data_IF_636529816430
#
_entry.id   IF_636529816430
#
_cell.length_a   1.000
_cell.length_b   1.000
_cell.length_c   1.000
_cell.angle_alpha   90.00
_cell.angle_beta   90.00
_cell.angle_gamma   90.00
#
_symmetry.space_group_name_H-M   'P 1'
#
loop_
_entity.id
_entity.type
_entity.pdbx_description
1 polymer ?
#
# COMPACT_ATOMS: atom_id res chain seq x y z
N UNK A 1 -17.30 -12.66 13.32
CA UNK A 1 -16.73 -11.22 14.70
C UNK A 1 -16.25 -10.24 14.62
N UNK A 2 -16.26 -8.97 15.15
CA UNK A 2 -15.25 -7.58 14.59
C UNK A 2 -13.39 -8.14 15.15
N UNK A 3 -13.36 -9.26 15.43
CA UNK A 3 -11.98 -9.18 15.71
C UNK A 3 -10.83 -9.04 14.35
N UNK A 4 -9.67 -8.24 14.73
CA UNK A 4 -8.45 -8.46 14.11
C UNK A 4 -8.11 -9.36 13.99
N UNK A 5 -7.50 -10.26 14.94
CA UNK A 5 -7.26 -11.64 14.55
C UNK A 5 -8.03 -12.40 15.41
N UNK A 6 -8.24 -13.67 14.33
CA UNK A 6 -9.19 -14.99 14.76
C UNK A 6 -8.08 -15.66 16.13
N UNK A 7 -9.24 -16.48 16.10
CA UNK A 7 -9.20 -17.70 17.03
C UNK A 7 -7.96 -18.37 17.44
N UNK A 8 -7.35 -18.75 15.87
CA UNK A 8 -6.08 -19.50 15.71
C UNK A 8 -4.65 -18.10 15.86
N UNK A 9 -4.95 -17.22 16.05
CA UNK A 9 -3.94 -15.89 16.35
C UNK A 9 -3.69 -15.20 14.45
N UNK A 10 -4.63 -15.79 13.96
CA UNK A 10 -4.18 -15.50 11.97
C UNK A 10 -4.85 -14.20 11.96
N UNK A 11 -3.86 -12.78 11.67
CA UNK A 11 -4.20 -12.14 11.46
C UNK A 11 -4.78 -11.72 10.37
N UNK A 12 -6.25 -11.01 10.36
CA UNK A 12 -7.56 -10.19 9.11
C UNK A 12 -6.37 -8.73 8.77
N UNK A 13 -7.19 -8.59 7.37
CA UNK A 13 -6.97 -7.80 6.66
C UNK A 13 -6.89 -6.15 7.57
N UNK A 14 -7.86 -6.44 8.61
CA UNK A 14 -8.00 -5.45 9.43
C UNK A 14 -6.88 -5.32 10.26
N UNK A 15 -5.97 -6.15 10.89
CA UNK A 15 -4.70 -5.74 11.24
C UNK A 15 -3.92 -5.35 11.11
N UNK A 16 -3.48 -5.65 9.55
CA UNK A 16 -2.29 -5.40 8.98
C UNK A 16 -2.81 -4.11 8.54
N UNK A 17 -4.15 -3.10 8.20
CA UNK A 17 -4.42 -1.93 8.24
C UNK A 17 -4.04 -1.36 9.67
N UNK A 18 -4.40 -2.18 10.93
CA UNK A 18 -4.37 -1.20 11.87
C UNK A 18 -2.80 -1.28 12.02
N UNK A 19 -1.72 -1.86 11.66
CA UNK A 19 -0.33 -1.16 12.01
C UNK A 19 0.02 -0.52 11.12
N UNK A 20 -1.01 0.07 9.62
CA UNK A 20 -0.42 0.88 8.87
C UNK A 20 -1.12 2.38 9.80
N UNK A 21 -2.06 2.72 9.93
CA UNK A 21 -3.17 3.51 10.25
C UNK A 21 -2.42 3.75 11.74
N UNK A 22 -1.93 3.16 12.69
CA UNK A 22 -1.26 3.10 13.95
C UNK A 22 0.01 3.54 14.31
N UNK A 23 0.91 3.49 12.88
CA UNK A 23 2.63 3.62 12.32
C UNK A 23 2.62 5.10 13.25
N UNK A 24 4.03 5.10 13.48
CA UNK A 24 4.55 6.37 14.65
C UNK A 24 4.46 7.19 13.95
N UNK A 25 4.96 7.22 12.57
CA UNK A 25 5.13 8.24 11.52
C UNK A 25 3.86 7.75 10.20
N UNK A 26 3.26 8.62 10.15
CA UNK A 26 2.27 8.44 9.25
C UNK A 26 1.96 9.19 7.98
N UNK A 27 1.98 8.90 6.57
CA UNK A 27 1.59 9.60 6.02
C UNK A 27 -0.15 9.43 5.38
N UNK A 28 -0.72 10.13 5.11
CA UNK A 28 -2.37 10.18 5.06
C UNK A 28 -3.22 11.00 4.13
N UNK A 29 -3.71 10.76 3.22
CA UNK A 29 -4.70 11.67 2.47
C UNK A 29 -5.59 11.54 2.82
N UNK A 30 -6.21 12.92 3.03
CA UNK A 30 -7.67 13.38 3.44
C UNK A 30 -8.36 13.42 2.11
N UNK A 31 -9.10 12.58 2.01
CA UNK A 31 -9.66 12.31 0.39
C UNK A 31 -11.64 12.81 0.62
N UNK A 32 -11.54 14.44 -0.12
CA UNK A 32 -12.48 14.77 -0.57
C UNK A 32 -12.94 15.53 -1.64
N UNK A 33 -13.11 14.12 -2.65
CA UNK A 33 -13.40 14.03 -3.70
C UNK A 33 -12.26 14.25 -4.51
N UNK A 34 -12.35 15.22 -5.15
CA UNK A 34 -11.33 16.13 -5.97
C UNK A 34 -10.33 16.98 -5.00
N UNK A 35 -10.74 17.35 -3.78
CA UNK A 35 -9.80 18.06 -3.13
C UNK A 35 -8.86 17.05 -2.38
N UNK A 36 -7.95 16.55 -2.59
CA UNK A 36 -6.98 15.55 -1.59
C UNK A 36 -5.53 16.19 -0.82
N UNK A 37 -6.08 16.15 0.51
CA UNK A 37 -5.21 16.54 1.57
C UNK A 37 -3.82 16.01 2.18
N UNK A 38 -2.81 16.13 1.71
CA UNK A 38 -1.83 15.36 2.13
C UNK A 38 -1.38 15.74 3.88
N UNK A 39 -0.82 15.10 5.05
CA UNK A 39 -0.75 15.23 6.23
C UNK A 39 0.33 13.76 6.38
N UNK A 40 1.01 14.62 7.13
CA UNK A 40 1.99 13.75 8.32
C UNK A 40 1.40 13.69 9.30
N UNK A 41 1.56 12.45 10.27
CA UNK A 41 1.22 12.66 11.68
C UNK A 41 2.70 12.01 12.11
N UNK A 42 3.23 12.54 12.96
CA UNK A 42 4.08 12.09 13.90
C UNK A 42 4.12 11.79 15.33
N UNK A 43 3.63 11.08 15.89
CA UNK A 43 3.55 10.77 17.07
C UNK A 43 4.74 9.80 17.84
N UNK A 44 5.62 10.12 17.58
CA UNK A 44 7.26 10.22 18.21
C UNK A 44 7.84 11.31 18.76
N UNK A 45 8.65 10.94 19.49
CA UNK A 45 8.99 12.54 20.32
C UNK A 45 10.63 13.52 20.11
N UNK A 46 10.44 12.77 18.69
CA UNK A 46 11.94 13.14 17.62
C UNK A 46 11.48 14.06 16.30
N UNK A 47 11.60 15.44 16.20
CA UNK A 47 11.30 15.93 14.73
C UNK A 47 11.63 15.36 13.87
N UNK A 48 10.89 14.78 12.49
CA UNK A 48 10.77 14.70 11.80
C UNK A 48 11.17 15.36 10.11
N UNK A 49 11.80 15.23 9.42
CA UNK A 49 11.81 16.08 8.36
C UNK A 49 11.94 15.08 7.11
N UNK A 50 11.20 15.23 5.82
CA UNK A 50 11.13 14.41 4.69
C UNK A 50 10.83 14.96 3.50
N UNK A 51 10.40 14.39 2.40
CA UNK A 51 9.76 14.77 1.46
C UNK A 51 8.33 13.95 1.27
N UNK A 52 7.42 14.19 0.69
CA UNK A 52 6.24 13.90 0.06
C UNK A 52 6.58 13.71 -1.49
N UNK A 53 6.66 12.68 -2.31
CA UNK A 53 6.11 12.98 -3.39
C UNK A 53 5.30 11.99 -4.09
N UNK A 54 4.23 12.91 -4.68
CA UNK A 54 2.55 12.83 -5.32
C UNK A 54 3.12 12.72 -6.80
N UNK A 55 1.99 11.94 -7.35
CA UNK A 55 1.62 11.64 -8.30
C UNK A 55 0.35 11.22 -8.81
N UNK A 56 -0.92 12.05 -9.37
CA UNK A 56 -1.81 11.85 -10.20
C UNK A 56 -1.99 10.71 -11.65
N UNK A 57 -1.87 9.40 -11.42
CA UNK A 57 -1.77 8.76 -12.35
C UNK A 57 -3.18 8.01 -12.96
N UNK A 58 -2.56 7.01 -13.97
CA UNK A 58 -3.85 5.86 -14.42
C UNK A 58 -3.73 5.01 -13.65
N UNK A 59 -4.51 3.84 -13.70
CA UNK A 59 -4.52 2.77 -13.51
C UNK A 59 -3.09 1.87 -14.03
N UNK A 60 -3.14 2.34 -15.26
CA UNK A 60 -1.69 1.73 -15.75
C UNK A 60 -0.28 2.32 -15.24
N UNK A 61 -0.29 3.37 -14.74
CA UNK A 61 0.83 4.38 -14.00
C UNK A 61 1.49 5.36 -15.00
N UNK A 62 0.59 5.55 -16.04
CA UNK A 62 1.11 7.15 -16.49
C UNK A 62 0.66 8.25 -15.71
N UNK A 63 1.74 8.93 -15.83
CA UNK A 63 1.56 9.99 -15.11
C UNK A 63 1.13 11.12 -15.57
N UNK A 64 -0.33 11.75 -15.92
CA UNK A 64 -0.80 12.77 -15.49
C UNK A 64 -0.43 14.41 -14.94
N UNK A 65 0.07 13.97 -13.62
CA UNK A 65 0.61 15.27 -12.66
C UNK A 65 1.59 14.74 -11.76
N UNK A 66 2.34 15.61 -11.59
CA UNK A 66 3.22 14.95 -10.18
C UNK A 66 3.79 16.33 -9.40
N UNK A 67 4.09 16.45 -7.91
CA UNK A 67 4.91 17.03 -7.13
C UNK A 67 5.89 16.72 -6.19
N UNK A 68 6.42 17.62 -5.33
CA UNK A 68 7.37 16.94 -4.50
C UNK A 68 6.92 18.65 -3.25
N UNK A 69 6.90 17.93 -2.32
CA UNK A 69 6.73 18.74 -1.11
C UNK A 69 7.55 18.43 -0.20
N UNK A 70 8.54 19.11 0.84
CA UNK A 70 9.41 18.99 1.58
C UNK A 70 8.49 19.51 2.60
N UNK A 71 8.42 18.37 3.93
CA UNK A 71 7.77 18.83 4.67
C UNK A 71 8.62 18.35 6.20
N UNK A 72 8.47 19.45 7.30
CA UNK A 72 8.76 18.90 9.08
C UNK A 72 7.87 19.22 9.83
N UNK A 73 7.52 18.31 10.61
CA UNK A 73 6.52 17.42 11.48
C UNK A 73 7.17 17.03 12.66
N UNK A 74 6.84 18.51 14.08
CA UNK A 74 7.33 18.40 15.35
C UNK A 74 7.20 17.14 15.82
N UNK A 75 7.78 16.74 17.14
CA UNK A 75 7.07 15.69 17.37
C UNK A 75 5.78 16.08 18.28
N UNK A 76 5.05 14.45 18.07
CA UNK A 76 3.51 14.46 18.93
C UNK A 76 2.43 15.02 18.12
N UNK A 77 3.04 15.47 16.20
CA UNK A 77 1.56 16.68 16.31
C UNK A 77 1.57 15.99 14.86
N UNK A 78 0.23 16.68 14.05
CA UNK A 78 0.14 16.53 12.43
C UNK A 78 0.61 18.24 11.61
N UNK A 79 1.07 17.92 10.48
CA UNK A 79 1.07 19.14 9.30
C UNK A 79 0.56 18.60 7.91
N UNK A 80 -0.25 19.26 8.13
CA UNK A 80 -0.87 19.34 6.10
C UNK A 80 -0.11 19.68 5.09
N UNK A 81 1.13 18.75 5.00
CA UNK A 81 2.16 19.16 3.77
C UNK A 81 1.57 20.16 2.56
N UNK A 82 0.71 19.54 2.02
CA UNK A 82 0.06 20.26 1.19
C UNK A 82 -1.69 19.83 0.52
N UNK A 83 -2.33 21.07 -0.09
CA UNK A 83 -3.57 20.58 -0.26
C UNK A 83 -3.63 20.62 -2.04
N UNK A 84 -4.28 19.58 -2.12
CA UNK A 84 -4.07 19.41 -3.86
C UNK A 84 -5.53 19.45 -3.90
N UNK A 85 -6.12 20.45 -5.18
CA UNK A 85 -7.53 20.47 -5.86
C UNK A 85 -7.35 19.47 -7.75
N UNK A 86 -7.72 18.47 -7.78
CA UNK A 86 -7.72 17.82 -8.86
C UNK A 86 -9.17 18.19 -9.74
N UNK A 87 -10.06 19.09 -9.38
CA UNK A 87 -11.40 19.71 -9.67
C UNK A 87 -11.51 20.00 -11.06
N UNK A 88 -9.96 20.64 -11.77
CA UNK A 88 -10.14 20.90 -13.19
C UNK A 88 -9.30 19.51 -14.25
N UNK A 89 -9.22 18.39 -13.54
CA UNK A 89 -8.46 17.11 -14.15
C UNK A 89 -9.03 16.26 -13.69
N UNK A 90 -10.25 15.85 -13.09
CA UNK A 90 -10.89 14.81 -12.95
C UNK A 90 -12.63 14.97 -12.92
N UNK A 91 -12.66 14.64 -14.23
CA UNK A 91 -14.48 14.59 -14.83
C UNK A 91 -14.60 13.24 -14.19
N UNK A 92 -15.90 12.41 -14.85
CA UNK A 92 -17.00 11.67 -14.73
C UNK A 92 -15.72 10.29 -15.07
N UNK A 93 -15.33 10.20 -16.43
CA UNK A 93 -14.65 8.95 -16.95
C UNK A 93 -13.07 9.07 -16.23
N UNK A 94 -12.46 9.85 -16.21
CA UNK A 94 -11.22 10.23 -15.09
C UNK A 94 -11.16 9.82 -13.68
N UNK A 95 -12.23 9.84 -12.89
CA UNK A 95 -12.79 8.89 -12.04
C UNK A 95 -12.52 7.45 -11.61
N UNK A 96 -12.84 7.00 -12.82
CA UNK A 96 -13.05 5.16 -13.08
C UNK A 96 -11.61 4.96 -13.23
N UNK A 97 -10.71 5.80 -13.47
CA UNK A 97 -9.27 5.02 -14.46
C UNK A 97 -7.92 6.23 -13.50
N UNK A 98 -8.05 7.00 -12.74
CA UNK A 98 -7.09 7.72 -12.52
C UNK A 98 -7.08 7.30 -10.80
N UNK A 99 -5.90 7.84 -10.30
CA UNK A 99 -5.50 7.18 -8.87
C UNK A 99 -4.16 8.71 -8.46
N UNK A 100 -4.46 8.97 -7.13
CA UNK A 100 -3.37 9.45 -6.49
C UNK A 100 -2.38 8.57 -5.47
N UNK A 101 -1.51 8.67 -5.87
CA UNK A 101 0.30 7.63 -5.05
C UNK A 101 1.01 9.38 -4.70
N UNK A 102 0.72 9.07 -3.40
CA UNK A 102 1.94 9.61 -2.13
C UNK A 102 3.07 8.54 -1.42
N UNK A 103 4.25 9.08 -1.92
CA UNK A 103 5.16 8.33 -1.04
C UNK A 103 5.96 9.46 0.06
N UNK A 104 6.30 8.86 0.79
CA UNK A 104 6.67 9.98 1.97
C UNK A 104 8.36 9.72 1.94
N UNK A 105 9.14 10.07 2.07
CA UNK A 105 10.83 9.73 1.86
C UNK A 105 11.59 10.43 3.06
N UNK A 106 12.91 9.64 3.36
CA UNK A 106 13.82 10.05 4.46
C UNK A 106 15.10 9.37 3.75
N UNK A 107 15.89 10.19 2.93
CA UNK A 107 16.88 9.00 1.72
C UNK A 107 16.49 8.01 1.86
N UNK A 108 15.42 7.09 2.50
CA UNK A 108 14.65 5.64 2.48
C UNK A 108 13.43 5.89 1.84
N UNK A 109 12.77 5.16 1.28
CA UNK A 109 10.96 4.85 1.17
C UNK A 109 10.61 4.93 2.45
N UNK A 110 9.45 5.62 3.17
CA UNK A 110 8.83 5.21 4.36
C UNK A 110 7.73 4.62 4.05
N UNK A 111 6.93 5.40 3.36
CA UNK A 111 5.27 5.20 3.28
C UNK A 111 4.85 5.72 2.35
N UNK A 112 3.67 4.67 1.38
CA UNK A 112 3.07 4.78 0.92
C UNK A 112 1.54 4.65 0.94
N UNK A 113 0.75 6.08 0.66
CA UNK A 113 -0.54 6.08 0.82
C UNK A 113 -1.20 6.26 -0.88
N UNK A 114 -2.38 5.84 -1.27
CA UNK A 114 -3.21 6.10 -1.82
C UNK A 114 -4.45 6.22 -1.80
N UNK A 115 -4.93 7.16 -2.71
CA UNK A 115 -6.36 7.62 -2.80
C UNK A 115 -7.34 7.49 -4.14
N UNK A 116 -8.26 7.65 -4.50
CA UNK A 116 -9.19 6.84 -5.34
C UNK A 116 -10.44 8.11 -5.48
N UNK A 117 -10.56 7.96 -6.64
CA UNK A 117 -11.31 9.22 -7.47
C UNK A 117 -12.92 8.56 -7.06
N UNK A 118 -13.16 7.55 -7.08
CA UNK A 118 -14.52 6.73 -7.16
C UNK A 118 -14.78 5.25 -6.10
N UNK A 119 -15.00 4.72 -5.82
CA UNK A 119 -15.35 3.45 -5.06
C UNK A 119 -14.61 2.49 -6.02
N UNK A 120 -14.37 1.12 -5.25
CA UNK A 120 -13.81 0.03 -5.94
C UNK A 120 -14.40 -0.76 -6.76
N UNK A 121 -15.69 -0.49 -7.18
CA UNK A 121 -16.67 -1.11 -7.64
C UNK A 121 -16.84 -0.89 -9.41
N UNK A 122 -16.34 0.76 -9.21
CA UNK A 122 -16.72 1.42 -10.15
C UNK A 122 -15.11 1.66 -10.86
N UNK A 123 -14.01 1.82 -10.49
CA UNK A 123 -12.29 1.59 -10.85
C UNK A 123 -12.35 0.74 -11.88
N UNK A 124 -12.13 0.98 -13.09
CA UNK A 124 -11.66 0.63 -14.28
C UNK A 124 -10.57 -0.31 -14.21
N UNK A 125 -10.10 -1.51 -13.35
CA UNK A 125 -9.55 -1.93 -12.75
C UNK A 125 -9.17 -3.38 -14.03
N UNK A 126 -7.85 -3.38 -14.51
CA UNK A 126 -7.85 -4.46 -15.60
C UNK A 126 -6.78 -5.32 -14.41
N UNK A 127 -6.35 -6.47 -15.10
CA UNK A 127 -5.76 -7.56 -14.85
C UNK A 127 -4.31 -6.79 -14.10
N UNK A 128 -4.08 -6.97 -13.06
CA UNK A 128 -2.69 -6.14 -13.28
C UNK A 128 -1.32 -7.26 -13.26
N UNK A 129 -1.09 -8.08 -13.86
CA UNK A 129 -0.20 -8.73 -13.85
C UNK A 129 0.64 -9.22 -13.17
N UNK A 130 0.35 -8.95 -11.52
CA UNK A 130 1.35 -9.02 -10.77
C UNK A 130 2.41 -10.41 -10.75
N UNK A 131 3.82 -9.99 -11.05
CA UNK A 131 5.36 -10.62 -10.92
C UNK A 131 5.11 -10.58 -9.50
N UNK A 132 6.00 -12.17 -9.54
CA UNK A 132 6.29 -12.27 -8.09
C UNK A 132 7.91 -12.81 -7.59
N UNK A 133 8.57 -12.65 -7.27
CA UNK A 133 10.04 -13.21 -7.21
C UNK A 133 10.30 -13.77 -5.56
N UNK A 134 10.63 -15.10 -5.18
CA UNK A 134 10.55 -15.62 -3.89
C UNK A 134 12.32 -15.61 -3.60
N UNK A 135 12.81 -15.27 -2.96
CA UNK A 135 13.67 -15.39 -1.85
C UNK A 135 14.02 -16.15 -0.29
N UNK A 136 14.53 -16.84 -0.26
CA UNK A 136 14.82 -17.47 1.30
C UNK A 136 16.26 -17.05 1.73
N UNK A 137 16.41 -17.40 2.88
CA UNK A 137 17.49 -17.28 4.07
C UNK A 137 17.36 -17.88 5.28
N UNK A 138 17.38 -18.74 5.19
CA UNK A 138 17.52 -19.85 6.42
C UNK A 138 16.14 -19.88 6.56
N UNK A 139 14.93 -19.48 7.57
CA UNK A 139 13.84 -19.49 7.84
C UNK A 139 12.50 -18.32 7.03
N UNK A 140 13.82 -17.25 7.12
CA UNK A 140 13.33 -15.83 6.07
C UNK A 140 13.17 -16.03 5.12
N UNK A 141 11.59 -15.69 4.51
CA UNK A 141 10.98 -16.19 3.10
C UNK A 141 10.95 -14.43 3.00
N UNK A 142 11.92 -13.67 1.48
CA UNK A 142 11.14 -12.58 1.32
C UNK A 142 10.80 -12.79 0.17
N UNK A 143 9.17 -11.96 -0.37
CA UNK A 143 8.73 -11.54 -1.36
C UNK A 143 9.10 -10.29 -1.94
N UNK A 144 9.05 -10.04 -3.13
CA UNK A 144 9.34 -9.04 -4.08
C UNK A 144 7.86 -9.38 -5.00
N UNK A 145 6.85 -8.36 -4.90
CA UNK A 145 5.96 -8.10 -5.53
C UNK A 145 6.11 -7.00 -6.56
N UNK A 146 5.74 -6.79 -8.14
CA UNK A 146 5.17 -5.69 -8.71
C UNK A 146 3.96 -5.77 -10.03
N UNK A 147 3.34 -4.70 -9.91
CA UNK A 147 2.52 -4.67 -11.08
C UNK A 147 2.49 -4.63 -12.44
N UNK A 148 1.71 -4.45 -13.09
CA UNK A 148 1.78 -3.77 -14.68
C UNK A 148 0.60 -2.58 -14.51
N UNK A 149 -0.76 -3.03 -14.15
CA UNK A 149 -1.47 -1.88 -13.36
C UNK A 149 -1.78 -1.80 -11.92
N UNK A 150 -2.38 -0.99 -11.19
CA UNK A 150 -2.60 -0.86 -9.86
C UNK A 150 -3.54 -2.38 -9.33
N UNK A 151 -2.83 -2.98 -8.46
CA UNK A 151 -3.73 -3.95 -7.81
C UNK A 151 -3.99 -3.55 -6.39
N UNK A 152 -5.20 -3.80 -6.03
CA UNK A 152 -5.94 -3.10 -4.94
C UNK A 152 -6.12 -4.54 -3.98
N UNK A 153 -5.65 -4.18 -2.42
CA UNK A 153 -5.51 -4.71 -1.60
C UNK A 153 -5.05 -6.56 -1.86
N UNK A 154 -4.12 -6.66 -2.11
CA UNK A 154 -2.88 -7.65 -2.49
C UNK A 154 -3.01 -8.41 -1.13
N UNK A 155 -3.53 -9.82 -1.46
CA UNK A 155 -3.46 -10.62 -0.45
C UNK A 155 -2.65 -11.56 -0.57
N UNK A 156 -1.55 -11.66 0.48
CA UNK A 156 -0.81 -13.05 0.29
C UNK A 156 -1.31 -14.08 1.10
N UNK A 157 -1.26 -15.21 0.52
CA UNK A 157 -1.24 -16.23 1.14
C UNK A 157 -0.40 -17.82 0.95
N UNK A 158 -0.07 -18.13 2.12
CA UNK A 158 0.94 -19.99 1.61
C UNK A 158 -0.07 -20.78 2.12
N UNK A 159 -0.48 -21.30 1.42
CA UNK A 159 -1.48 -22.77 1.34
C UNK A 159 -2.37 -22.77 2.46
N UNK A 160 -2.26 -23.46 3.26
CA UNK A 160 -2.97 -23.84 5.14
C UNK A 160 -2.21 -23.45 5.66
N UNK A 161 -0.84 -22.78 5.27
CA UNK A 161 0.15 -22.43 6.75
C UNK A 161 -0.36 -20.80 7.19
N UNK A 162 -0.26 -21.07 8.67
CA UNK A 162 -0.76 -19.96 9.67
C UNK A 162 0.47 -19.15 9.36
N UNK A 163 1.15 -18.25 8.06
CA UNK A 163 2.39 -17.40 8.44
C UNK A 163 1.20 -15.88 8.74
N UNK A 164 2.55 -15.30 9.52
CA UNK A 164 2.03 -13.65 9.16
C UNK A 164 2.66 -13.06 8.75
N UNK A 165 2.44 -11.92 8.30
CA UNK A 165 3.52 -11.32 6.67
C UNK A 165 3.95 -10.10 7.34
N UNK A 166 5.51 -9.77 6.51
CA UNK A 166 5.31 -8.35 6.93
C UNK A 166 4.73 -6.99 6.71
N UNK A 167 4.07 -7.86 5.40
CA UNK A 167 2.52 -7.01 4.86
C UNK A 167 1.73 -7.46 4.29
N UNK A 168 0.37 -7.41 4.41
CA UNK A 168 -0.54 -8.29 3.12
C UNK A 168 -2.04 -7.17 3.14
N UNK A 169 -2.70 -7.47 2.59
CA UNK A 169 -4.07 -6.75 1.73
C UNK A 169 -3.24 -4.97 1.67
N UNK A 170 -2.24 -4.63 1.38
CA UNK A 170 -1.68 -3.73 0.61
C UNK A 170 -1.96 -3.15 -0.84
N UNK A 171 -2.06 -1.86 -1.31
CA UNK A 171 -2.56 -1.85 -2.66
C UNK A 171 -0.82 -1.46 -3.31
N UNK A 172 -1.08 -2.06 -4.69
CA UNK A 172 0.46 -2.04 -5.47
C UNK A 172 0.05 -1.38 -6.46
N UNK A 173 0.70 0.06 -6.49
CA UNK A 173 0.46 1.18 -7.61
C UNK A 173 1.77 0.24 -8.95
N UNK A 174 1.17 0.79 -10.18
CA UNK A 174 1.80 0.28 -11.59
C UNK A 174 3.33 0.32 -11.49
N UNK A 175 4.11 -0.33 -11.39
CA UNK A 175 5.55 -0.20 -11.59
C UNK A 175 6.18 -0.34 -10.31
N UNK A 176 5.95 0.02 -9.31
CA UNK A 176 6.05 0.16 -7.65
C UNK A 176 6.56 -1.23 -7.71
N UNK A 177 7.87 -1.72 -6.85
CA UNK A 177 8.31 -2.65 -5.72
C UNK A 177 7.93 -2.79 -5.03
N UNK A 178 6.87 -3.70 -4.51
CA UNK A 178 7.04 -4.23 -2.85
C UNK A 178 7.54 -5.37 -2.32
N UNK A 179 8.14 -5.25 -1.35
CA UNK A 179 8.81 -6.24 -0.12
C UNK A 179 7.94 -6.58 0.92
N UNK A 180 7.76 -7.89 0.68
CA UNK A 180 6.91 -8.95 2.04
C UNK A 180 8.23 -9.26 2.31
N UNK A 181 7.81 -9.89 3.91
CA UNK A 181 8.63 -10.80 4.53
C UNK A 181 7.97 -12.16 5.46
N UNK A 182 8.01 -12.93 5.45
CA UNK A 182 7.20 -13.87 6.28
C UNK A 182 8.32 -14.99 7.07
N UNK A 183 8.02 -15.30 8.22
CA UNK A 183 9.02 -16.69 8.62
C UNK A 183 8.32 -17.87 8.23
N UNK A 184 9.07 -18.81 7.63
CA UNK A 184 8.78 -20.31 7.13
C UNK A 184 7.97 -21.08 8.23
N UNK A 185 7.44 -21.89 8.39
CA UNK A 185 6.84 -22.93 9.07
C UNK A 185 7.98 -23.68 8.95
N UNK A 186 8.20 -24.62 10.59
CA UNK A 186 10.06 -25.24 10.94
C UNK A 186 10.00 -26.42 9.57
N UNK A 187 9.03 -27.03 8.69
CA UNK A 187 8.77 -28.18 8.09
C UNK A 187 9.12 -27.79 6.66
N UNK A 188 8.37 -26.38 6.05
CA UNK A 188 8.97 -25.72 5.22
C UNK A 188 10.01 -25.70 4.68
N UNK A 189 10.46 -25.71 3.25
CA UNK A 189 11.15 -25.03 2.38
C UNK A 189 10.98 -24.12 1.62
N UNK A 190 11.90 -23.04 0.62
CA UNK A 190 11.21 -22.32 0.23
C UNK A 190 10.67 -22.51 -1.19
N UNK A 191 10.98 -23.84 -1.48
CA UNK A 191 10.41 -24.26 -2.99
C UNK A 191 8.75 -24.78 -2.64
N UNK A 192 8.59 -25.19 -1.73
CA UNK A 192 7.35 -25.19 -0.81
C UNK A 192 6.61 -24.23 -0.42
N UNK A 193 7.11 -23.34 0.12
CA UNK A 193 6.95 -21.77 0.23
C UNK A 193 6.26 -21.35 -1.38
N UNK A 194 7.07 -21.24 -2.91
CA UNK A 194 6.79 -20.68 -3.66
C UNK A 194 5.76 -21.75 -4.28
N UNK A 195 5.51 -22.75 -4.21
CA UNK A 195 4.75 -23.56 -5.00
C UNK A 195 3.14 -23.34 -3.92
N UNK A 196 3.37 -22.88 -2.92
CA UNK A 196 1.69 -22.51 -1.55
C UNK A 196 1.41 -21.41 -2.18
N UNK A 197 2.47 -20.35 -2.20
CA UNK A 197 2.04 -18.96 -2.19
C UNK A 197 1.07 -18.85 -3.18
N UNK A 198 -0.04 -17.90 -2.84
CA UNK A 198 -1.04 -17.59 -3.71
C UNK A 198 -1.19 -16.32 -3.52
N UNK A 199 -1.38 -15.04 -4.54
CA UNK A 199 -1.21 -13.81 -4.73
C UNK A 199 -2.64 -13.09 -5.08
N UNK A 200 -3.42 -12.32 -4.66
CA UNK A 200 -4.88 -12.41 -4.94
C UNK A 200 -5.04 -10.46 -4.91
N UNK A 201 -5.58 -10.20 -5.72
CA UNK A 201 -6.22 -8.49 -5.43
C UNK A 201 -7.83 -8.57 -5.35
N UNK A 202 -8.41 -6.89 -5.34
CA UNK A 202 -9.66 -7.32 -5.77
C UNK A 202 -10.35 -7.44 -7.09
N UNK A 203 -9.17 -7.47 -8.58
CA UNK A 203 -9.79 -7.64 -9.46
C UNK A 203 -9.89 -9.67 -9.21
N UNK A 204 -9.51 -10.15 -8.48
CA UNK A 204 -9.62 -11.52 -8.63
C UNK A 204 -10.77 -12.12 -7.90
N UNK A 205 -11.66 -10.76 -7.48
CA UNK A 205 -12.97 -11.11 -6.65
C UNK A 205 -14.37 -11.25 -7.66
N UNK A 206 -14.00 -10.59 -8.75
CA UNK A 206 -15.63 -10.59 -9.71
C UNK A 206 -15.12 -11.51 -11.35
#
# INVERSE_FOLDING_TARGET
>A
SWASIDYFGRWKAAHYASRRFFAPLLLSIEDEREHMNLFVSNDTLEAWSGQIRWSLETLHGEQLQSGAVDVQVAPQSTTCAQELDFTSQIGEEQRRQTILVCELWQDEHVALAIATFAPNKHLALANPQIGVEVQGDGRQLTIQLQSRSLARFVELALGDADVIFSDNYFDLPAGRPVRVTCTLPESWSVEQAQQALRVRSVFDTY
#
